data_IF_106692158273
#
_entry.id   IF_106692158273
#
_cell.length_a   1.000
_cell.length_b   1.000
_cell.length_c   1.000
_cell.angle_alpha   90.00
_cell.angle_beta   90.00
_cell.angle_gamma   90.00
#
_symmetry.space_group_name_H-M   'P 1'
#
loop_
_entity.id
_entity.type
_entity.pdbx_description
1 polymer ?
#
# COMPACT_ATOMS: atom_id res chain seq x y z
N UNK A 1 -5.19 -9.94 -2.56
CA UNK A 1 -5.52 -8.68 -2.10
C UNK A 1 -6.55 -7.76 -3.03
N UNK A 2 -7.58 -7.32 -2.77
CA UNK A 2 -8.25 -7.09 -4.08
C UNK A 2 -8.55 -5.64 -4.17
N UNK A 3 -8.70 -4.66 -5.44
CA UNK A 3 -9.07 -3.16 -5.68
C UNK A 3 -10.48 -3.08 -5.41
N UNK A 4 -10.47 -2.35 -4.66
CA UNK A 4 -12.25 -2.24 -4.75
C UNK A 4 -12.22 -0.28 -4.54
N UNK A 5 -11.30 -0.14 -5.28
CA UNK A 5 -11.78 1.68 -5.90
C UNK A 5 -12.21 1.96 -7.29
N UNK A 6 -12.59 0.96 -7.61
CA UNK A 6 -13.37 1.25 -9.19
C UNK A 6 -14.76 1.29 -8.78
N UNK A 7 -15.29 2.60 -8.95
CA UNK A 7 -16.74 2.97 -8.39
C UNK A 7 -17.94 1.91 -8.63
N UNK A 8 -18.04 1.56 -9.37
CA UNK A 8 -18.59 0.15 -10.61
C UNK A 8 -18.61 -0.95 -9.63
N UNK A 9 -17.29 -2.00 -9.66
CA UNK A 9 -17.39 -2.66 -9.09
C UNK A 9 -17.23 -3.20 -7.48
N UNK A 10 -17.03 -1.81 -6.73
CA UNK A 10 -16.68 -1.45 -5.58
C UNK A 10 -17.92 -2.57 -4.44
N UNK A 11 -18.80 -2.48 -4.82
CA UNK A 11 -20.16 -3.38 -4.32
C UNK A 11 -19.85 -4.58 -4.30
N UNK A 12 -19.42 -5.15 -5.52
CA UNK A 12 -19.41 -6.34 -5.44
C UNK A 12 -18.33 -7.04 -5.13
N UNK A 13 -17.06 -6.30 -5.07
CA UNK A 13 -15.63 -6.94 -4.29
C UNK A 13 -16.32 -7.03 -2.87
N UNK A 14 -16.79 -6.36 -2.08
CA UNK A 14 -17.61 -5.74 -1.08
C UNK A 14 -18.31 -6.93 -0.72
N UNK A 15 -19.01 -7.55 -1.84
CA UNK A 15 -20.06 -8.32 -1.48
C UNK A 15 -19.12 -9.69 -1.94
N UNK A 16 -18.39 -10.19 -2.27
CA UNK A 16 -17.36 -11.37 -2.81
C UNK A 16 -16.58 -11.61 -1.29
N UNK A 17 -16.36 -10.41 -0.92
CA UNK A 17 -15.02 -10.28 0.47
C UNK A 17 -15.86 -10.77 1.65
N UNK A 18 -17.04 -10.55 1.66
CA UNK A 18 -17.91 -10.32 2.49
C UNK A 18 -18.78 -12.21 2.43
N UNK A 19 -18.60 -13.09 1.17
CA UNK A 19 -19.12 -13.91 1.20
C UNK A 19 -18.55 -15.39 1.02
N UNK A 20 -16.94 -14.89 0.87
CA UNK A 20 -16.01 -16.00 0.23
C UNK A 20 -15.39 -16.62 1.73
N UNK A 21 -15.63 -18.12 1.32
CA UNK A 21 -15.03 -18.84 2.11
C UNK A 21 -13.56 -18.53 2.89
N UNK A 22 -12.73 -17.39 1.90
CA UNK A 22 -11.57 -17.15 2.50
C UNK A 22 -11.59 -15.73 3.15
N UNK A 23 -12.64 -15.31 3.56
CA UNK A 23 -12.81 -13.99 4.06
C UNK A 23 -11.97 -13.83 4.86
N UNK A 24 -11.31 -14.27 6.12
CA UNK A 24 -10.34 -13.83 6.82
C UNK A 24 -8.96 -13.79 6.37
N UNK A 25 -8.56 -13.93 4.83
CA UNK A 25 -7.26 -13.37 4.70
C UNK A 25 -7.69 -12.87 2.69
N UNK A 26 -8.81 -12.13 2.73
CA UNK A 26 -9.43 -11.33 1.96
C UNK A 26 -9.27 -9.44 2.45
N UNK A 27 -8.08 -9.18 1.92
CA UNK A 27 -8.01 -7.48 1.89
C UNK A 27 -8.63 -7.14 0.89
N UNK A 28 -9.42 -6.00 0.95
CA UNK A 28 -9.79 -5.01 0.18
C UNK A 28 -9.02 -3.95 0.19
N UNK A 29 -8.46 -3.29 -1.34
CA UNK A 29 -7.70 -2.05 -1.09
C UNK A 29 -8.46 -0.61 -1.79
N UNK A 30 -7.98 0.13 -1.04
CA UNK A 30 -8.97 1.65 -1.58
C UNK A 30 -7.48 2.81 -1.65
N UNK A 31 -7.17 2.81 -3.02
CA UNK A 31 -6.56 3.86 -3.21
C UNK A 31 -6.97 5.30 -2.86
N UNK A 32 -5.86 5.99 -1.73
CA UNK A 32 -6.17 7.01 -1.62
C UNK A 32 -5.22 8.13 -2.01
N UNK A 33 -5.44 8.98 -2.92
CA UNK A 33 -4.87 10.34 -3.39
C UNK A 33 -4.36 10.95 -2.05
N UNK A 34 -2.78 11.29 -2.05
CA UNK A 34 -2.09 12.04 -0.77
C UNK A 34 -1.99 12.89 -1.40
N UNK A 35 -2.03 14.39 -1.97
CA UNK A 35 -1.16 15.40 -2.67
C UNK A 35 -0.48 15.97 -0.90
N UNK A 36 0.15 17.54 -1.72
CA UNK A 36 1.70 17.93 -1.05
C UNK A 36 0.37 18.53 0.34
N UNK A 37 -1.36 18.77 0.18
CA UNK A 37 -1.88 19.66 0.42
C UNK A 37 -2.24 18.57 1.57
N UNK A 38 -2.14 17.57 1.95
CA UNK A 38 -2.84 16.44 2.75
C UNK A 38 -2.09 15.73 3.74
N UNK A 39 -2.65 15.30 4.28
CA UNK A 39 -1.48 14.82 6.23
C UNK A 39 -0.83 14.07 5.45
N UNK A 40 0.21 13.44 5.90
CA UNK A 40 1.13 12.43 5.55
C UNK A 40 0.48 11.24 6.71
N UNK A 41 0.47 10.02 6.40
CA UNK A 41 -0.09 8.57 7.07
C UNK A 41 1.20 8.50 8.51
N UNK A 42 2.29 8.62 8.31
CA UNK A 42 2.84 9.06 9.12
C UNK A 42 2.17 10.13 10.22
N UNK A 43 1.18 10.96 10.29
CA UNK A 43 1.08 12.43 11.16
C UNK A 43 -0.34 11.72 11.61
N UNK A 44 -0.86 10.28 11.18
CA UNK A 44 -2.40 10.01 11.26
C UNK A 44 -2.10 9.68 12.97
N UNK A 45 -3.49 9.50 13.47
CA UNK A 45 -3.40 9.50 15.01
C UNK A 45 -3.93 7.83 14.43
N UNK A 46 -2.35 6.82 15.26
CA UNK A 46 -2.84 5.14 15.44
C UNK A 46 -3.30 5.75 16.21
N UNK A 47 -4.64 4.62 16.24
CA UNK A 47 -5.85 4.00 17.37
C UNK A 47 -5.42 2.60 17.32
N UNK A 48 -5.28 1.84 18.70
CA UNK A 48 -5.64 1.03 19.48
C UNK A 48 -6.07 -0.55 18.32
N UNK A 49 -5.02 -1.23 18.00
CA UNK A 49 -5.54 -2.17 16.46
C UNK A 49 -5.03 -1.38 15.60
N UNK A 50 -5.21 -0.49 14.84
CA UNK A 50 -4.21 -0.12 13.92
C UNK A 50 -3.10 -0.60 12.88
N UNK A 51 -3.21 -1.08 11.92
CA UNK A 51 -1.78 -1.63 11.59
C UNK A 51 -1.32 -0.62 10.67
N UNK A 52 -0.47 0.10 10.44
CA UNK A 52 0.19 1.02 9.73
C UNK A 52 1.65 0.27 9.40
N UNK A 53 2.00 0.63 7.67
CA UNK A 53 3.70 0.23 7.34
C UNK A 53 3.62 1.72 6.37
N UNK A 54 4.79 1.19 5.55
CA UNK A 54 5.22 1.77 4.73
C UNK A 54 4.60 2.23 3.88
N UNK A 55 3.63 3.84 3.84
CA UNK A 55 2.65 4.11 2.93
C UNK A 55 1.30 3.41 2.99
N UNK A 56 1.28 2.82 3.76
CA UNK A 56 -0.13 1.92 3.90
C UNK A 56 -0.83 1.98 5.24
N UNK A 57 -2.12 2.09 5.87
CA UNK A 57 -2.68 1.66 6.29
C UNK A 57 -4.23 0.99 6.58
N UNK A 58 -3.84 0.09 7.70
CA UNK A 58 -5.56 -0.95 7.66
C UNK A 58 -6.01 -0.35 9.25
N UNK A 59 -7.15 0.80 8.96
CA UNK A 59 -8.28 1.22 10.46
C UNK A 59 -8.57 -0.15 11.10
N UNK A 60 -8.30 -0.02 12.16
CA UNK A 60 -9.35 -0.52 13.18
C UNK A 60 -10.41 -0.11 13.21
N UNK A 61 -11.80 -0.10 12.22
CA UNK A 61 -12.66 0.32 12.54
C UNK A 61 -14.11 -1.04 13.49
N UNK A 62 -14.30 0.02 14.73
CA UNK A 62 -15.79 -0.87 15.31
C UNK A 62 -16.87 -1.41 14.63
N UNK A 63 -17.14 -0.69 13.65
CA UNK A 63 -18.40 -0.85 13.03
C UNK A 63 -18.01 -1.71 11.46
N UNK A 64 -16.75 -1.50 11.08
CA UNK A 64 -16.59 -3.14 10.08
C UNK A 64 -15.56 -3.70 10.55
N UNK A 65 -15.87 -4.31 11.75
CA UNK A 65 -15.00 -5.25 12.66
C UNK A 65 -14.32 -6.31 11.67
N UNK A 66 -14.82 -6.63 10.73
CA UNK A 66 -14.29 -8.08 9.71
C UNK A 66 -13.32 -8.10 8.81
N UNK A 67 -13.90 -6.70 7.86
CA UNK A 67 -12.76 -6.64 7.13
C UNK A 67 -12.43 -5.49 6.62
N UNK A 68 -11.66 -4.10 7.45
CA UNK A 68 -11.48 -3.09 7.57
C UNK A 68 -10.61 -2.75 6.09
N UNK A 69 -11.03 -1.73 5.31
CA UNK A 69 -10.55 -1.50 4.29
C UNK A 69 -9.12 -0.82 4.04
N UNK A 70 -8.26 -1.79 3.82
CA UNK A 70 -6.80 -0.56 3.57
C UNK A 70 -6.81 0.04 2.52
N UNK A 71 -6.00 1.11 3.12
CA UNK A 71 -6.22 2.54 2.49
C UNK A 71 -4.58 2.37 1.81
N UNK A 72 -4.43 2.75 0.67
CA UNK A 72 -2.78 2.63 -0.09
C UNK A 72 -2.88 3.90 -0.32
N UNK A 73 -1.80 4.45 0.17
CA UNK A 73 -0.50 5.57 -0.72
C UNK A 73 -0.30 5.11 -1.97
N UNK A 74 -0.02 5.90 -3.09
CA UNK A 74 0.55 5.46 -4.03
C UNK A 74 2.37 5.13 -3.62
N UNK A 75 2.44 3.56 -3.55
CA UNK A 75 3.81 3.33 -3.61
C UNK A 75 5.05 3.57 -5.64
N UNK A 76 3.77 4.41 -6.25
CA UNK A 76 4.49 4.60 -7.31
C UNK A 76 5.53 5.03 -7.10
N UNK A 77 6.23 5.60 -6.65
CA UNK A 77 7.30 6.69 -6.57
C UNK A 77 8.27 5.24 -6.15
N UNK A 78 8.54 4.45 -4.99
CA UNK A 78 8.99 3.41 -4.81
C UNK A 78 9.41 2.56 -5.60
N UNK A 79 8.02 2.37 -6.59
CA UNK A 79 8.31 0.59 -7.59
C UNK A 79 8.78 1.51 -8.86
N UNK A 80 8.54 3.13 -9.24
CA UNK A 80 9.44 3.43 -10.34
C UNK A 80 10.54 3.76 -10.34
N UNK A 81 11.50 3.84 -8.76
CA UNK A 81 12.27 4.24 -8.20
C UNK A 81 13.29 2.78 -8.62
N UNK A 82 12.75 1.97 -7.80
CA UNK A 82 13.07 0.25 -8.28
C UNK A 82 13.24 0.16 -9.75
N UNK A 83 12.35 0.05 -10.62
CA UNK A 83 12.15 -0.16 -12.00
C UNK A 83 13.42 1.05 -12.39
N UNK A 84 13.34 2.19 -12.65
CA UNK A 84 14.38 3.11 -12.69
C UNK A 84 16.24 3.14 -12.70
N UNK A 85 15.95 1.72 -11.16
CA UNK A 85 17.30 1.54 -10.16
C UNK A 85 18.36 0.53 -11.72
N UNK A 86 19.39 1.39 -11.94
CA UNK A 86 20.49 0.19 -12.54
C UNK A 86 20.25 -1.16 -12.11
N UNK A 87 19.99 -2.20 -13.52
CA UNK A 87 20.22 -3.71 -12.94
C UNK A 87 21.86 -3.82 -12.72
N UNK A 88 21.29 -4.56 -11.27
CA UNK A 88 22.50 -5.14 -9.93
C UNK A 88 23.13 -4.23 -8.87
N UNK A 89 22.03 -2.71 -9.32
CA UNK A 89 22.29 -1.88 -8.33
C UNK A 89 21.17 -2.85 -6.80
N UNK A 90 21.45 -2.15 -6.01
CA UNK A 90 20.29 -2.28 -4.59
C UNK A 90 19.21 -1.61 -4.69
N UNK A 91 18.19 -2.61 -5.00
CA UNK A 91 16.44 -2.29 -4.94
C UNK A 91 15.84 -2.17 -6.14
N UNK A 92 17.03 -3.07 -7.15
CA UNK A 92 16.24 -2.74 -8.56
C UNK A 92 15.34 -3.90 -8.47
N UNK A 93 14.58 -3.13 -9.24
CA UNK A 93 12.92 -4.45 -10.04
C UNK A 93 13.73 -4.74 -11.68
N UNK A 94 13.95 -5.43 -11.61
CA UNK A 94 14.19 -5.92 -13.41
C UNK A 94 13.03 -6.98 -13.88
N UNK A 95 12.83 -6.21 -15.36
CA UNK A 95 11.45 -7.24 -16.27
C UNK A 95 12.93 -8.50 -16.72
N UNK A 96 12.10 -9.50 -16.90
CA UNK A 96 12.41 -10.93 -17.78
C UNK A 96 12.37 -10.24 -19.41
N UNK A 97 13.47 -10.91 -19.72
CA UNK A 97 13.54 -10.84 -21.31
C UNK A 97 14.32 -9.34 -21.86
N UNK A 98 15.00 -9.61 -23.06
CA UNK A 98 16.13 -8.23 -23.32
C UNK A 98 15.45 -8.03 -24.87
N UNK A 99 13.90 -8.75 -25.01
CA UNK A 99 13.06 -8.10 -26.03
C UNK A 99 11.96 -6.70 -25.83
N UNK A 100 12.55 -5.58 -26.67
CA UNK A 100 11.66 -4.31 -26.55
C UNK A 100 9.93 -4.67 -26.45
N UNK A 101 9.90 -5.59 -27.66
CA UNK A 101 8.38 -5.85 -27.76
C UNK A 101 7.41 -6.31 -26.81
N UNK A 102 8.47 -7.64 -26.11
CA UNK A 102 7.83 -7.98 -25.03
C UNK A 102 7.39 -7.26 -23.44
N UNK A 103 7.88 -5.85 -23.68
CA UNK A 103 7.57 -5.29 -22.57
C UNK A 103 6.89 -3.51 -22.96
N UNK A 104 6.44 -3.62 -24.27
CA UNK A 104 6.16 -2.65 -24.68
C UNK A 104 4.54 -2.61 -24.10
N UNK A 105 3.75 -3.44 -23.78
CA UNK A 105 2.42 -3.04 -23.07
C UNK A 105 2.14 -2.69 -21.72
N UNK A 106 3.48 -3.60 -21.03
CA UNK A 106 3.81 -3.22 -19.63
C UNK A 106 4.04 -1.62 -19.74
N UNK A 107 5.47 -1.46 -20.43
CA UNK A 107 5.62 0.15 -20.20
C UNK A 107 4.37 1.27 -20.77
N UNK A 108 3.47 1.43 -21.46
CA UNK A 108 2.22 1.62 -22.22
C UNK A 108 1.48 1.28 -20.60
N UNK A 109 1.79 0.68 -19.64
CA UNK A 109 0.31 0.74 -18.58
C UNK A 109 1.39 1.61 -17.46
N UNK A 110 2.56 1.99 -17.67
CA UNK A 110 3.71 2.25 -16.61
C UNK A 110 3.67 3.67 -16.64
N UNK A 111 3.87 4.49 -17.78
CA UNK A 111 3.62 5.53 -18.35
C UNK A 111 2.56 6.48 -18.26
N UNK A 112 1.14 5.85 -18.14
CA UNK A 112 -0.35 6.55 -18.18
C UNK A 112 -0.01 7.62 -17.32
N UNK A 113 0.39 7.48 -16.20
CA UNK A 113 0.77 8.59 -15.16
C UNK A 113 2.51 9.60 -14.98
N UNK A 114 2.41 10.57 -14.76
CA UNK A 114 3.22 11.97 -14.53
C UNK A 114 3.30 12.43 -13.07
N UNK A 115 4.42 12.83 -12.41
CA UNK A 115 4.62 13.39 -11.22
C UNK A 115 4.68 15.09 -11.62
N UNK A 116 3.79 15.51 -10.79
CA UNK A 116 4.41 17.53 -10.50
C UNK A 116 4.83 17.32 -9.16
N UNK A 117 6.25 17.72 -9.03
CA UNK A 117 6.78 18.12 -7.61
C UNK A 117 6.06 19.49 -7.52
N UNK A 118 5.11 19.24 -6.45
CA UNK A 118 4.13 19.92 -5.51
C UNK A 118 5.07 20.36 -4.23
N UNK A 119 5.13 21.92 -4.26
CA UNK A 119 5.40 22.13 -2.43
C UNK A 119 4.25 22.70 -1.90
N UNK A 120 4.46 22.05 -0.55
CA UNK A 120 3.51 22.93 0.09
C UNK A 120 3.42 22.24 1.64
N UNK A 121 3.23 23.35 2.77
CA UNK A 121 3.36 23.03 4.03
C UNK A 121 4.85 22.71 4.41
N UNK A 122 6.03 23.24 4.10
CA UNK A 122 7.44 23.15 4.38
C UNK A 122 7.87 21.78 3.69
N UNK A 123 6.81 21.15 3.02
CA UNK A 123 7.25 19.73 2.38
C UNK A 123 7.20 19.44 0.44
N UNK A 124 8.29 18.91 -0.08
CA UNK A 124 8.11 18.96 -1.50
C UNK A 124 7.38 17.31 -1.54
N UNK A 125 6.56 17.35 -2.50
CA UNK A 125 5.81 15.72 -2.48
C UNK A 125 5.51 15.97 -4.22
N UNK A 126 5.84 14.70 -5.33
CA UNK A 126 5.78 14.08 -5.95
C UNK A 126 4.31 13.51 -6.60
N UNK A 127 3.78 14.45 -6.71
CA UNK A 127 1.77 14.61 -7.19
C UNK A 127 1.74 13.82 -8.40
N UNK A 128 1.25 12.64 -8.20
CA UNK A 128 1.08 11.88 -9.52
C UNK A 128 -0.28 12.48 -9.80
N UNK A 129 -0.21 12.50 -11.46
CA UNK A 129 -1.57 12.58 -12.10
C UNK A 129 -1.96 11.81 -13.02
N UNK A 130 -3.02 11.43 -13.55
CA UNK A 130 -3.18 10.47 -15.02
C UNK A 130 -3.10 11.74 -16.13
N UNK A 131 -2.56 10.86 -17.22
CA UNK A 131 -2.29 11.50 -18.09
C UNK A 131 -3.76 11.66 -18.91
N UNK A 132 -4.12 12.64 -19.65
CA UNK A 132 -5.61 13.11 -20.44
C UNK A 132 -5.42 11.90 -21.29
N UNK A 133 -4.72 11.47 -22.15
CA UNK A 133 -4.68 11.03 -23.22
C UNK A 133 -4.23 9.38 -22.84
N UNK A 134 -4.05 8.73 -21.92
CA UNK A 134 -3.80 7.27 -21.59
C UNK A 134 -4.30 6.39 -20.38
N UNK A 135 -5.82 6.36 -20.19
CA UNK A 135 -6.32 6.22 -19.13
C UNK A 135 -6.43 4.78 -18.35
N UNK A 136 -5.41 4.15 -18.89
CA UNK A 136 -5.70 2.54 -18.37
C UNK A 136 -3.84 2.46 -17.77
N UNK A 137 -3.87 2.15 -16.58
CA UNK A 137 -2.93 1.97 -15.50
C UNK A 137 -3.14 0.85 -14.49
N UNK A 138 -4.10 0.10 -15.16
CA UNK A 138 -4.22 -1.18 -14.10
C UNK A 138 -3.11 -2.06 -13.80
N UNK A 139 -2.21 -2.52 -14.83
CA UNK A 139 -0.84 -2.90 -13.95
C UNK A 139 -0.09 -2.26 -13.49
N UNK A 140 0.18 -1.04 -13.49
CA UNK A 140 0.83 -0.39 -11.99
C UNK A 140 0.41 -0.32 -10.86
N UNK A 141 -0.95 -0.11 -11.33
CA UNK A 141 -1.70 -0.63 -9.36
C UNK A 141 -1.94 -1.94 -9.40
N UNK A 142 -1.64 -2.61 -10.11
CA UNK A 142 -1.72 -4.30 -9.32
C UNK A 142 0.18 -4.61 -9.31
N UNK A 143 0.90 -4.02 -9.89
CA UNK A 143 2.08 -3.85 -9.12
C UNK A 143 2.44 -3.26 -8.16
N UNK A 144 1.90 -2.18 -7.74
CA UNK A 144 1.77 -1.20 -6.65
C UNK A 144 1.02 -2.33 -5.26
N UNK A 145 -0.18 -2.74 -5.99
CA UNK A 145 -0.84 -3.96 -4.99
C UNK A 145 -0.17 -5.47 -4.48
N UNK A 146 1.13 -5.33 -5.35
CA UNK A 146 1.84 -6.61 -5.02
C UNK A 146 2.86 -6.24 -4.00
N UNK A 147 3.44 -4.88 -4.28
CA UNK A 147 4.62 -4.37 -3.62
C UNK A 147 4.31 -3.89 -2.02
N UNK A 148 2.55 -3.38 -1.60
CA UNK A 148 2.36 -3.27 -0.25
C UNK A 148 1.95 -4.78 0.14
N UNK A 149 1.57 -5.48 -0.82
CA UNK A 149 1.45 -6.69 0.12
C UNK A 149 2.50 -7.63 0.64
N UNK A 150 3.43 -7.64 0.06
CA UNK A 150 4.91 -7.79 -0.05
C UNK A 150 5.40 -7.07 1.52
N UNK A 151 4.74 -6.14 1.40
CA UNK A 151 5.41 -5.15 3.00
C UNK A 151 4.85 -5.50 3.95
N UNK A 152 3.52 -5.68 4.24
CA UNK A 152 2.64 -5.95 4.93
C UNK A 152 3.24 -7.55 5.73
N UNK A 153 3.71 -8.53 4.82
CA UNK A 153 4.44 -9.80 4.71
C UNK A 153 5.68 -9.52 5.75
N UNK A 154 6.49 -8.61 6.27
CA UNK A 154 7.39 -8.08 6.39
C UNK A 154 8.55 -8.02 5.54
N UNK A 155 8.50 -7.84 4.34
CA UNK A 155 9.01 -8.21 2.93
C UNK A 155 9.53 -6.65 2.70
N UNK A 156 9.94 -6.10 3.26
CA UNK A 156 10.86 -4.44 2.75
C UNK A 156 12.35 -4.48 2.27
N UNK A 157 12.27 -3.42 1.87
CA UNK A 157 13.36 -2.90 0.91
C UNK A 157 14.52 -2.85 2.07
N UNK A 158 16.05 -3.01 1.84
CA UNK A 158 17.13 -2.94 2.28
C UNK A 158 17.04 -1.12 2.28
N UNK A 159 17.39 -0.68 4.17
CA UNK A 159 16.91 0.59 4.22
C UNK A 159 15.86 1.44 4.13
N UNK A 160 14.84 0.93 4.22
CA UNK A 160 13.12 1.24 4.38
C UNK A 160 12.95 0.70 5.64
N UNK A 161 13.55 -0.19 6.61
CA UNK A 161 13.06 -0.58 7.56
C UNK A 161 11.94 0.74 8.37
N UNK A 162 11.17 0.00 9.17
CA UNK A 162 10.42 0.91 10.10
C UNK A 162 11.23 0.44 11.28
N UNK A 163 10.74 0.87 12.23
CA UNK A 163 10.99 0.58 13.61
C UNK A 163 9.71 -0.63 13.82
N UNK A 164 10.47 -2.17 13.86
CA UNK A 164 9.17 -3.00 14.04
C UNK A 164 8.20 -2.92 15.25
N UNK A 165 6.91 -2.87 14.95
CA UNK A 165 5.54 -2.95 16.31
C UNK A 165 6.60 -3.87 17.50
N UNK A 166 6.48 -3.67 18.68
CA UNK A 166 7.60 -3.83 19.82
C UNK A 166 6.29 -5.23 19.56
N UNK A 167 6.63 -6.57 19.90
CA UNK A 167 6.16 -7.90 20.01
C UNK A 167 5.04 -7.67 21.17
N UNK A 168 4.01 -7.63 21.10
CA UNK A 168 3.35 -7.28 22.26
C UNK A 168 2.63 -8.82 22.53
N UNK A 169 3.75 -9.67 23.61
CA UNK A 169 3.28 -10.78 23.73
C UNK A 169 1.65 -10.90 24.49
N UNK A 170 0.97 -11.74 24.24
CA UNK A 170 -0.58 -12.17 24.77
C UNK A 170 -0.61 -12.38 26.18
N UNK A 171 -0.38 -11.59 26.94
CA UNK A 171 -0.59 -11.15 28.46
C UNK A 171 -1.82 -11.78 28.91
N UNK A 172 -1.52 -12.63 29.70
CA UNK A 172 -2.87 -13.22 30.45
C UNK A 172 -3.47 -12.28 31.30
N UNK A 173 -4.96 -12.30 31.87
CA UNK A 173 -5.25 -11.55 32.93
C UNK A 173 -4.99 -12.35 33.80
N UNK A 174 -4.39 -13.66 34.11
CA UNK A 174 -3.87 -13.66 35.32
C UNK A 174 -2.31 -13.19 35.51
N UNK A 175 -1.97 -13.02 34.98
CA UNK A 175 -0.37 -12.36 34.72
C UNK A 175 -0.26 -11.12 35.01
N UNK A 176 -1.34 -10.57 34.54
CA UNK A 176 -1.57 -8.74 34.92
C UNK A 176 -2.07 -8.97 36.51
N UNK A 177 -3.27 -10.01 36.76
CA UNK A 177 -3.08 -9.65 38.61
C UNK A 177 -2.20 -10.02 39.60
N UNK A 178 -1.30 -11.37 38.79
CA UNK A 178 0.38 -11.18 39.70
C UNK A 178 1.27 -10.38 39.88
N UNK A 179 1.73 -9.77 38.92
CA UNK A 179 1.75 -8.44 38.86
C UNK A 179 1.76 -7.08 39.43
N UNK A 180 0.10 -7.17 40.09
CA UNK A 180 -0.13 -6.13 40.98
C UNK A 180 -0.13 -6.19 42.34
N UNK A 181 0.59 -7.23 42.54
CA UNK A 181 0.25 -7.96 44.44
C UNK A 181 1.86 -7.72 45.04
N UNK A 182 3.10 -7.02 44.20
CA UNK A 182 4.43 -6.64 44.36
C UNK A 182 4.57 -4.84 44.67
#
# INVERSE_FOLDING_TARGET
>A
MINANWGLSTDVVYQFSRQSPHASILLRSHGRFVGASSNPFSEYKRRPGDRVGLNWHVPQDPRQTRHPPLHLRHKLVEVIHALATAIGDYGCLSLFSDRSDQHRMFVEQVIPEYFVRTECRSRTVDEWKARHKHPNNHWIDCLIGYAVGASMQIALLFGTDLPSAPNRERISFKDLQGKRRV
#
